data_IF_942513316492
#
_entry.id   IF_942513316492
#
_cell.length_a   1.000
_cell.length_b   1.000
_cell.length_c   1.000
_cell.angle_alpha   90.00
_cell.angle_beta   90.00
_cell.angle_gamma   90.00
#
_symmetry.space_group_name_H-M   'P 1'
#
loop_
_entity.id
_entity.type
_entity.pdbx_description
1 polymer ?
#
# COMPACT_ATOMS: atom_id res chain seq x y z
N UNK A 1 3.40 31.46 -7.88
CA UNK A 1 3.34 30.87 -7.75
C UNK A 1 2.64 30.00 -7.56
N UNK A 2 2.89 29.89 -7.45
CA UNK A 2 2.75 28.80 -7.36
C UNK A 2 2.48 28.25 -7.17
N UNK A 3 2.49 27.98 -7.14
CA UNK A 3 2.25 27.41 -6.61
C UNK A 3 1.61 26.63 -6.50
N UNK A 4 1.95 26.57 -6.33
CA UNK A 4 0.90 25.84 -5.40
C UNK A 4 0.78 24.85 -6.73
N UNK A 5 0.73 23.97 -6.05
CA UNK A 5 0.42 23.23 -6.52
C UNK A 5 -0.39 22.49 -6.13
N UNK A 6 -0.41 22.37 -6.33
CA UNK A 6 -1.70 21.95 -5.85
C UNK A 6 -1.63 21.06 -6.73
N UNK A 7 -1.11 20.25 -6.19
CA UNK A 7 -1.11 18.99 -6.84
C UNK A 7 -2.27 18.23 -6.80
N UNK A 8 -2.26 17.03 -7.75
CA UNK A 8 -3.51 15.89 -6.94
C UNK A 8 -3.40 15.41 -5.90
N UNK A 9 -4.31 14.74 -5.20
CA UNK A 9 -3.65 14.32 -4.07
C UNK A 9 -2.93 13.20 -4.26
N UNK A 10 -2.33 12.39 -3.47
CA UNK A 10 -1.48 11.23 -3.49
C UNK A 10 -2.70 10.00 -3.34
N UNK A 11 -2.23 8.74 -4.16
CA UNK A 11 -3.37 7.98 -4.33
C UNK A 11 -2.45 6.13 -4.38
N UNK A 12 -3.40 6.08 -3.04
CA UNK A 12 -3.02 5.05 -2.91
C UNK A 12 -4.12 3.82 -3.05
N UNK A 13 -3.12 2.60 -3.42
CA UNK A 13 -3.48 1.16 -3.93
C UNK A 13 -3.56 0.42 -2.70
N UNK A 14 -4.84 0.05 -2.48
CA UNK A 14 -4.96 -0.66 -1.01
C UNK A 14 -5.58 -2.33 -1.38
N UNK A 15 -4.77 -3.23 -0.62
CA UNK A 15 -5.14 -4.54 -1.03
C UNK A 15 -5.46 -5.38 0.24
N UNK A 16 -6.80 -5.94 0.52
CA UNK A 16 -6.41 -6.62 1.92
C UNK A 16 -7.90 -7.90 1.53
N UNK A 17 -7.64 -8.65 1.61
CA UNK A 17 -8.77 -9.86 1.31
C UNK A 17 -10.43 -9.24 2.56
N UNK A 18 -9.90 -8.92 3.56
CA UNK A 18 -10.95 -8.59 4.43
C UNK A 18 -12.13 -7.24 4.35
N UNK A 19 -13.43 -7.42 3.34
CA UNK A 19 -13.77 -6.48 3.14
C UNK A 19 -14.25 -5.45 4.09
N UNK A 20 -14.68 -5.82 5.11
CA UNK A 20 -14.86 -4.64 6.22
C UNK A 20 -13.95 -3.63 6.27
N UNK A 21 -12.55 -4.24 6.64
CA UNK A 21 -11.17 -3.70 6.76
C UNK A 21 -11.14 -3.03 5.52
N UNK A 22 -11.15 -3.10 4.25
CA UNK A 22 -10.95 -2.30 2.97
C UNK A 22 -11.89 -1.39 3.15
N UNK A 23 -12.88 -1.35 3.59
CA UNK A 23 -13.96 0.09 3.53
C UNK A 23 -13.61 1.04 4.48
N UNK A 24 -13.10 0.67 5.85
CA UNK A 24 -12.69 1.46 6.93
C UNK A 24 -11.91 2.24 6.80
N UNK A 25 -10.22 1.09 6.23
CA UNK A 25 -8.86 1.96 5.96
C UNK A 25 -9.12 2.85 4.90
N UNK A 26 -10.26 2.64 3.90
CA UNK A 26 -10.18 3.54 2.85
C UNK A 26 -10.96 4.31 2.99
N UNK A 27 -12.31 4.88 3.99
CA UNK A 27 -12.71 5.49 4.38
C UNK A 27 -11.91 6.91 5.17
N UNK A 28 -10.87 6.41 6.08
CA UNK A 28 -10.32 7.20 7.00
C UNK A 28 -9.11 7.40 6.14
N UNK A 29 -8.80 7.14 5.49
CA UNK A 29 -7.67 7.49 4.38
C UNK A 29 -7.88 8.48 3.53
N UNK A 30 -9.25 8.45 3.08
CA UNK A 30 -9.56 9.77 2.57
C UNK A 30 -10.00 11.19 2.83
N UNK A 31 -10.39 10.67 4.14
CA UNK A 31 -10.63 11.70 4.60
C UNK A 31 -9.34 12.42 5.41
N UNK A 32 -8.42 11.87 5.28
CA UNK A 32 -6.94 12.50 5.29
C UNK A 32 -6.26 13.57 3.71
N UNK A 33 -7.31 13.24 2.94
CA UNK A 33 -6.79 13.69 1.49
C UNK A 33 -6.41 12.79 0.80
N UNK A 34 -6.06 11.25 0.95
CA UNK A 34 -6.06 10.58 -0.30
C UNK A 34 -6.69 10.32 -0.96
N UNK A 35 -6.83 9.81 -2.27
CA UNK A 35 -7.41 8.92 -3.40
C UNK A 35 -6.86 7.40 -3.09
N UNK A 36 -7.66 6.69 -2.50
CA UNK A 36 -7.53 5.18 -2.36
C UNK A 36 -8.63 4.44 -3.92
N UNK A 37 -7.46 3.64 -4.11
CA UNK A 37 -8.13 2.57 -4.96
C UNK A 37 -8.34 1.15 -4.38
N UNK A 38 -8.80 1.01 -4.07
CA UNK A 38 -8.91 -0.42 -2.88
C UNK A 38 -9.72 -2.18 -3.64
N UNK A 39 -9.10 -2.81 -2.80
CA UNK A 39 -9.24 -4.01 -4.11
C UNK A 39 -8.88 -4.96 -2.70
N UNK A 40 -9.89 -6.12 -2.81
CA UNK A 40 -9.84 -7.81 -2.21
C UNK A 40 -9.41 -9.15 -2.73
N UNK A 41 -9.22 -8.35 -4.56
CA UNK A 41 -8.78 -9.64 -5.04
C UNK A 41 -7.11 -9.33 -5.29
N UNK A 42 -6.30 -9.96 -5.56
CA UNK A 42 -4.95 -10.10 -5.68
C UNK A 42 -4.33 -9.95 -7.17
N UNK A 43 -5.22 -10.39 -7.87
CA UNK A 43 -5.08 -10.30 -9.40
C UNK A 43 -6.02 -8.93 -10.05
N UNK A 44 -7.08 -8.27 -9.42
CA UNK A 44 -7.33 -6.78 -9.63
C UNK A 44 -6.28 -5.77 -9.40
N UNK A 45 -5.93 -5.88 -8.11
CA UNK A 45 -4.75 -4.97 -7.96
C UNK A 45 -3.81 -4.59 -8.58
N UNK A 46 -2.83 -6.20 -8.87
CA UNK A 46 -2.00 -6.35 -10.17
C UNK A 46 -2.41 -5.42 -10.89
N UNK A 47 -3.80 -5.88 -11.89
CA UNK A 47 -4.19 -5.94 -13.07
C UNK A 47 -4.53 -4.14 -13.00
N UNK A 48 -4.40 -3.83 -11.96
CA UNK A 48 -4.80 -2.34 -11.59
C UNK A 48 -3.52 -1.46 -12.26
N UNK A 49 -2.43 -2.04 -11.91
CA UNK A 49 -0.83 -1.34 -11.73
C UNK A 49 -0.23 -1.58 -13.39
N UNK A 50 -1.07 -2.45 -14.05
CA UNK A 50 -0.70 -3.39 -15.41
C UNK A 50 -0.88 -2.07 -16.20
N UNK A 51 -2.44 -1.96 -15.94
CA UNK A 51 -3.33 -1.06 -17.06
C UNK A 51 -2.50 0.54 -16.50
N UNK A 52 -2.21 0.81 -15.92
CA UNK A 52 -1.48 1.97 -15.48
C UNK A 52 -0.53 2.28 -14.51
N UNK A 53 0.85 1.76 -15.12
CA UNK A 53 1.38 1.65 -14.00
C UNK A 53 2.01 3.35 -13.60
N UNK A 54 1.69 4.20 -13.76
CA UNK A 54 2.19 5.93 -13.31
C UNK A 54 1.10 6.26 -12.47
N UNK A 55 0.02 5.21 -12.25
CA UNK A 55 -1.41 5.62 -11.52
C UNK A 55 -1.11 5.80 -10.06
N UNK A 56 -0.16 5.26 -9.62
CA UNK A 56 -0.49 5.31 -7.60
C UNK A 56 0.80 5.67 -7.13
N UNK A 57 0.90 5.60 -5.82
CA UNK A 57 2.09 6.60 -5.19
C UNK A 57 2.29 5.45 -4.15
N UNK A 58 1.56 4.83 -4.20
CA UNK A 58 1.66 3.19 -2.74
C UNK A 58 0.77 2.77 -3.22
N UNK A 59 1.54 1.19 -3.10
CA UNK A 59 0.67 0.36 -2.84
C UNK A 59 0.87 -0.60 -1.69
N UNK A 60 -0.27 -0.56 -0.86
CA UNK A 60 -0.67 -1.07 0.64
C UNK A 60 -1.14 -2.05 0.37
N UNK A 61 -0.58 -3.09 1.05
CA UNK A 61 -0.98 -4.88 0.78
C UNK A 61 -0.77 -5.61 1.63
N UNK A 62 -2.49 -5.86 2.37
CA UNK A 62 -1.75 -6.99 3.34
C UNK A 62 -1.23 -8.74 3.24
N UNK A 63 -0.46 -8.80 4.34
CA UNK A 63 0.73 -9.97 4.19
C UNK A 63 -0.07 -11.41 4.13
N UNK A 64 -1.12 -11.32 4.70
CA UNK A 64 -1.92 -12.76 4.97
C UNK A 64 -3.10 -12.21 3.83
N UNK A 65 -2.73 -13.59 3.11
CA UNK A 65 -3.96 -13.42 2.01
C UNK A 65 -3.71 -14.51 1.44
N UNK A 66 -5.23 -15.69 1.07
CA UNK A 66 -5.19 -16.99 0.93
C UNK A 66 -4.54 -16.72 -0.71
N UNK A 67 -4.06 -17.48 -1.23
CA UNK A 67 -3.49 -17.31 -2.47
C UNK A 67 -2.34 -16.87 -2.47
N UNK A 68 -1.74 -15.85 -2.99
CA UNK A 68 -0.69 -15.15 -2.91
C UNK A 68 -0.28 -13.97 -1.88
N UNK A 69 0.62 -14.31 -1.06
CA UNK A 69 0.95 -13.30 -0.42
C UNK A 69 1.33 -11.95 -0.07
N UNK A 70 1.17 -11.06 -0.05
CA UNK A 70 1.05 -9.83 0.25
C UNK A 70 2.68 -9.43 -0.69
N UNK A 71 3.83 -10.63 -0.14
CA UNK A 71 5.12 -10.12 -0.76
C UNK A 71 4.74 -11.12 -2.14
N UNK A 72 4.43 -11.55 -2.67
CA UNK A 72 4.27 -12.32 -3.97
C UNK A 72 3.93 -11.30 -5.16
N UNK A 73 2.73 -10.62 -4.49
CA UNK A 73 2.19 -9.29 -5.28
C UNK A 73 2.96 -8.38 -5.08
N UNK A 74 3.71 -7.91 -4.18
CA UNK A 74 4.51 -6.96 -4.13
C UNK A 74 5.67 -7.31 -5.35
N UNK A 75 6.14 -8.46 -5.33
CA UNK A 75 7.20 -9.02 -6.32
C UNK A 75 6.58 -8.56 -7.73
N UNK A 76 5.18 -8.90 -7.89
CA UNK A 76 4.32 -9.23 -9.20
C UNK A 76 4.48 -7.30 -9.51
N UNK A 77 3.88 -6.62 -8.88
CA UNK A 77 3.89 -4.98 -8.81
C UNK A 77 5.06 -4.14 -9.24
N UNK A 78 6.17 -4.68 -8.56
CA UNK A 78 6.90 -4.00 -8.93
C UNK A 78 8.14 -4.45 -9.82
N UNK A 79 7.78 -5.98 -10.71
CA UNK A 79 8.25 -6.14 -11.74
C UNK A 79 7.33 -5.20 -12.85
N UNK A 80 6.26 -4.70 -12.72
CA UNK A 80 5.49 -4.05 -13.79
C UNK A 80 6.02 -2.26 -13.26
N UNK A 81 6.32 -1.99 -12.57
CA UNK A 81 6.51 -0.43 -11.77
C UNK A 81 7.77 -0.28 -11.01
N UNK A 82 8.97 -0.71 -11.33
CA UNK A 82 10.14 -0.90 -10.36
C UNK A 82 10.43 0.80 -8.89
N UNK A 83 9.58 1.58 -9.18
CA UNK A 83 10.04 2.52 -8.83
C UNK A 83 8.77 3.27 -7.66
N UNK A 84 7.38 2.52 -7.71
CA UNK A 84 6.32 2.11 -6.82
C UNK A 84 6.51 1.83 -5.60
N UNK A 85 6.31 3.04 -4.15
CA UNK A 85 6.62 2.53 -3.07
C UNK A 85 5.39 1.52 -2.64
N UNK A 86 5.88 0.63 -1.94
CA UNK A 86 5.02 -0.79 -1.57
C UNK A 86 5.46 -0.85 -0.19
N UNK A 87 4.45 -0.90 0.73
CA UNK A 87 4.32 -1.30 2.14
C UNK A 87 3.53 -1.94 2.27
N UNK A 88 3.87 -3.38 3.12
CA UNK A 88 2.81 -4.79 3.36
C UNK A 88 2.86 -4.56 5.12
N UNK A 89 1.16 -4.80 5.18
CA UNK A 89 1.25 -4.90 6.54
C UNK A 89 0.79 -6.63 6.77
N UNK A 90 1.01 -6.13 8.32
CA UNK A 90 1.19 -7.34 8.92
C UNK A 90 0.77 -7.32 10.82
N UNK A 91 -0.30 -8.21 11.11
CA UNK A 91 -0.42 -8.05 12.35
C UNK A 91 0.60 -8.82 13.38
N UNK A 92 1.90 -9.56 12.58
CA UNK A 92 3.21 -9.56 13.39
C UNK A 92 4.38 -9.72 11.87
N UNK A 93 5.35 -9.34 12.65
CA UNK A 93 6.22 -8.64 11.79
C UNK A 93 7.48 -9.79 12.85
N UNK A 94 8.53 -10.37 11.85
CA UNK A 94 9.64 -11.44 12.44
C UNK A 94 10.89 -10.24 11.16
N UNK A 95 11.44 -11.09 12.00
CA UNK A 95 12.88 -10.56 11.09
C UNK A 95 13.28 -10.97 9.89
N UNK A 96 13.01 -12.67 9.66
CA UNK A 96 12.80 -13.22 8.74
C UNK A 96 11.63 -12.55 7.65
N UNK A 97 10.26 -12.03 7.98
CA UNK A 97 9.54 -11.67 6.90
C UNK A 97 10.17 -10.15 6.51
N UNK A 98 10.99 -9.45 7.40
CA UNK A 98 11.83 -8.33 7.41
C UNK A 98 12.45 -8.46 5.74
N UNK A 99 13.41 -9.32 6.54
CA UNK A 99 14.75 -9.59 4.67
C UNK A 99 14.54 -9.99 3.94
N UNK A 100 12.74 -10.87 3.90
CA UNK A 100 12.65 -11.16 2.58
C UNK A 100 11.91 -10.05 1.78
N UNK A 101 10.89 -9.11 2.95
CA UNK A 101 10.62 -7.46 2.19
C UNK A 101 11.15 -6.76 1.48
N UNK A 102 12.67 -6.44 2.38
CA UNK A 102 13.62 -5.97 1.56
C UNK A 102 14.08 -6.78 0.53
N UNK A 103 14.28 -7.75 0.58
CA UNK A 103 15.13 -8.42 -0.79
C UNK A 103 14.18 -8.24 -1.33
N UNK A 104 12.33 -8.22 -1.71
CA UNK A 104 11.36 -7.98 -2.58
C UNK A 104 11.58 -6.94 -3.26
N UNK A 105 11.80 -5.58 -2.62
CA UNK A 105 12.26 -4.33 -2.78
C UNK A 105 10.99 -3.50 -2.15
N UNK A 106 10.50 -4.14 -0.94
CA UNK A 106 8.81 -3.29 -0.22
C UNK A 106 10.05 -2.45 0.56
N UNK A 107 9.36 -1.15 0.31
CA UNK A 107 10.00 -0.04 1.49
C UNK A 107 10.22 -0.36 2.38
N UNK A 108 8.84 -0.98 3.51
CA UNK A 108 8.18 -1.31 4.85
C UNK A 108 7.09 -2.08 5.08
N UNK A 109 7.60 -2.57 5.95
CA UNK A 109 6.53 -3.75 6.60
C UNK A 109 5.73 -2.98 7.84
N UNK A 110 4.54 -2.70 7.81
CA UNK A 110 3.89 -1.77 8.51
C UNK A 110 2.92 -2.41 8.97
N UNK A 111 3.29 -2.81 10.55
CA UNK A 111 2.48 -3.11 11.77
C UNK A 111 1.07 -3.07 11.96
N UNK A 112 0.50 -3.90 11.55
CA UNK A 112 -1.26 -3.69 11.52
C UNK A 112 -1.58 -4.01 12.98
N UNK A 113 -2.55 -2.99 13.20
CA UNK A 113 -2.46 -2.98 14.84
C UNK A 113 -4.38 -2.98 14.56
N UNK A 114 -4.97 -3.27 15.77
CA UNK A 114 -6.12 -3.23 16.08
C UNK A 114 -7.10 -1.48 16.08
N UNK A 115 -5.69 -0.69 16.09
CA UNK A 115 -6.54 0.73 16.37
C UNK A 115 -5.83 1.09 14.54
N UNK A 116 -7.02 1.20 14.19
CA UNK A 116 -7.04 1.15 12.57
C UNK A 116 -6.79 3.00 13.00
N UNK A 117 -6.98 3.46 13.26
CA UNK A 117 -6.69 4.79 13.46
C UNK A 117 -4.96 5.02 13.09
N UNK A 118 -4.44 4.26 14.07
CA UNK A 118 -2.95 4.51 14.23
C UNK A 118 -2.17 3.91 13.29
N UNK A 119 -3.17 2.69 12.42
CA UNK A 119 -2.42 2.15 11.37
C UNK A 119 -2.69 3.19 9.84
N UNK A 120 -3.49 3.71 10.26
CA UNK A 120 -3.79 4.72 9.06
C UNK A 120 -2.59 6.18 9.04
N UNK A 121 -2.75 6.55 10.62
CA UNK A 121 -1.43 7.46 10.51
C UNK A 121 -0.21 7.06 10.45
N UNK A 122 0.48 6.04 10.15
CA UNK A 122 1.77 5.13 9.93
C UNK A 122 1.59 5.50 8.37
N UNK A 123 1.00 4.93 7.93
CA UNK A 123 0.70 4.92 6.38
C UNK A 123 0.26 6.62 5.96
N UNK A 124 -0.02 6.90 6.34
CA UNK A 124 0.03 8.37 5.84
C UNK A 124 1.14 8.93 6.05
N UNK A 125 1.89 8.49 7.31
CA UNK A 125 3.37 9.02 7.04
C UNK A 125 4.25 8.78 6.43
N UNK A 126 4.05 7.62 5.88
CA UNK A 126 4.81 6.93 4.21
C UNK A 126 4.44 7.61 3.50
N UNK A 127 3.38 8.02 2.90
CA UNK A 127 3.00 8.35 2.20
C UNK A 127 3.74 9.72 1.75
N UNK A 128 3.57 10.66 2.98
CA UNK A 128 3.75 11.65 2.58
C UNK A 128 5.62 11.78 2.91
N UNK A 129 6.04 10.96 3.01
CA UNK A 129 7.59 10.77 3.18
C UNK A 129 8.34 10.92 1.85
N UNK A 130 8.79 11.68 1.77
CA UNK A 130 9.54 12.12 0.40
C UNK A 130 11.12 11.14 0.05
N UNK A 131 11.13 10.20 -1.07
CA UNK A 131 12.69 9.29 -0.79
C UNK A 131 13.80 11.13 -1.54
N UNK A 132 14.58 10.62 -0.48
CA UNK A 132 15.69 11.82 -0.38
C UNK A 132 16.67 11.23 -1.66
#
# INVERSE_FOLDING_TARGET
MADAPTTAPRHILYLDDDDTLVFLVRRLLERRGFRVTAFTSQSDAIEAVRADPQAFDLLLTDYNMPGMSGLDVARAVLALQPSLTVAVASGYITDEMQAEAKAAGVREVVFKTDAVEAFCEVVARLVRSEPV
#
